data_IF_443548262210
#
_entry.id   IF_443548262210
#
_cell.length_a   1.000
_cell.length_b   1.000
_cell.length_c   1.000
_cell.angle_alpha   90.00
_cell.angle_beta   90.00
_cell.angle_gamma   90.00
#
_symmetry.space_group_name_H-M   'P 1'
#
loop_
_entity.id
_entity.type
_entity.pdbx_description
1 polymer ?
#
# COMPACT_ATOMS: atom_id res chain seq x y z
N UNK A 1 -30.24 -30.86 -6.56
CA UNK A 1 -30.53 -29.38 -5.49
C UNK A 1 -29.40 -30.15 -3.95
N UNK A 2 -28.62 -28.64 -4.55
CA UNK A 2 -27.90 -28.58 -3.10
C UNK A 2 -26.96 -27.55 -3.19
N UNK A 3 -27.17 -26.34 -3.09
CA UNK A 3 -26.57 -25.24 -3.79
C UNK A 3 -26.25 -24.71 -2.40
N UNK A 4 -24.33 -25.05 -2.32
CA UNK A 4 -23.06 -24.52 -0.79
C UNK A 4 -23.42 -22.51 -1.12
N UNK A 5 -23.80 -21.94 -0.30
CA UNK A 5 -23.26 -20.39 -0.71
C UNK A 5 -21.94 -20.52 -0.42
N UNK A 6 -20.89 -19.38 -0.88
CA UNK A 6 -19.62 -19.38 -0.12
C UNK A 6 -19.58 -17.94 0.44
N UNK A 7 -19.80 -17.98 1.78
CA UNK A 7 -19.76 -16.64 2.44
C UNK A 7 -18.42 -15.89 2.42
N UNK A 8 -18.29 -14.87 1.93
CA UNK A 8 -17.58 -13.74 1.69
C UNK A 8 -17.29 -13.10 2.59
N UNK A 9 -16.51 -13.24 3.30
CA UNK A 9 -16.00 -11.93 4.75
C UNK A 9 -15.30 -10.95 4.11
N UNK A 10 -15.83 -10.19 4.19
CA UNK A 10 -15.67 -8.58 4.03
C UNK A 10 -14.55 -8.32 5.45
N UNK A 11 -13.19 -8.46 5.70
CA UNK A 11 -13.28 -7.83 6.48
C UNK A 11 -12.37 -6.40 6.69
N UNK A 12 -13.25 -5.58 6.33
CA UNK A 12 -13.13 -4.33 6.95
C UNK A 12 -12.30 -3.62 8.26
N UNK A 13 -11.21 -3.64 8.54
CA UNK A 13 -10.93 -3.41 9.58
C UNK A 13 -9.48 -2.16 9.60
N UNK A 14 -10.00 -1.20 9.31
CA UNK A 14 -9.07 -0.18 9.36
C UNK A 14 -8.38 0.02 10.31
N UNK A 15 -7.81 -1.19 11.46
CA UNK A 15 -7.55 -0.37 12.87
C UNK A 15 -6.08 0.25 12.72
N UNK A 16 -5.39 1.07 13.26
CA UNK A 16 -4.17 1.60 13.63
C UNK A 16 -3.36 0.72 13.49
N UNK A 17 -2.32 1.50 13.05
CA UNK A 17 -0.84 0.86 12.53
C UNK A 17 -0.10 0.35 13.72
N UNK A 18 -0.76 -1.08 14.22
CA UNK A 18 0.20 -1.99 15.14
C UNK A 18 1.20 -2.85 14.49
N UNK A 19 2.10 -2.90 15.28
CA UNK A 19 3.59 -3.69 14.50
C UNK A 19 3.45 -4.63 15.83
N UNK A 20 2.55 -5.71 15.27
CA UNK A 20 2.96 -7.20 15.94
C UNK A 20 2.94 -8.07 15.03
N UNK A 21 4.23 -9.04 15.64
CA UNK A 21 5.05 -10.05 15.13
C UNK A 21 3.90 -11.00 15.08
N UNK A 22 2.60 -10.87 14.21
CA UNK A 22 1.98 -12.12 13.83
C UNK A 22 2.05 -12.06 12.51
N UNK A 23 2.38 -13.23 11.24
CA UNK A 23 2.27 -13.18 10.02
C UNK A 23 1.83 -11.63 9.15
N UNK A 24 2.21 -10.41 9.01
CA UNK A 24 1.09 -9.15 8.72
C UNK A 24 0.72 -8.78 7.37
N UNK A 25 -0.69 -9.66 7.87
CA UNK A 25 -1.34 -10.23 6.33
C UNK A 25 -1.37 -8.98 5.84
N UNK A 26 -1.28 -8.50 4.57
CA UNK A 26 -1.22 -7.26 3.60
C UNK A 26 -2.41 -7.29 3.41
N UNK A 27 -3.25 -5.91 3.33
CA UNK A 27 -4.55 -5.59 3.44
C UNK A 27 -4.86 -6.18 1.14
N UNK A 28 -5.22 -6.53 0.64
CA UNK A 28 -5.59 -7.60 -0.38
C UNK A 28 -5.57 -6.46 -1.64
N UNK A 29 -4.52 -5.84 -2.25
CA UNK A 29 -4.16 -4.60 -3.08
C UNK A 29 -3.63 -4.89 -4.02
N UNK A 30 -4.48 -5.32 -4.92
CA UNK A 30 -3.67 -5.45 -6.21
C UNK A 30 -3.16 -4.84 -6.89
N UNK A 31 -1.76 -4.64 -7.86
CA UNK A 31 -1.06 -3.68 -8.33
C UNK A 31 -0.80 -4.25 -9.75
N UNK A 32 -1.48 -3.16 -10.67
CA UNK A 32 -1.09 -3.60 -12.20
C UNK A 32 -0.01 -2.58 -12.55
N UNK A 33 1.40 -3.17 -12.69
CA UNK A 33 1.99 -2.52 -13.42
C UNK A 33 2.01 -2.24 -14.87
N UNK A 34 2.97 -1.05 -15.45
CA UNK A 34 2.52 -0.51 -16.56
C UNK A 34 3.35 -0.88 -17.60
N UNK A 35 4.01 -2.23 -17.79
CA UNK A 35 4.44 -2.99 -18.57
C UNK A 35 3.52 -3.76 -19.95
N UNK A 36 4.96 -3.69 -21.10
CA UNK A 36 3.95 -3.47 -22.31
C UNK A 36 3.61 -5.09 -22.39
N UNK A 37 4.16 -6.01 -21.83
CA UNK A 37 3.55 -7.64 -21.97
C UNK A 37 2.90 -8.32 -20.24
N UNK A 38 1.88 -8.84 -20.54
CA UNK A 38 1.20 -9.59 -19.04
C UNK A 38 2.78 -10.48 -18.31
N UNK A 39 3.62 -10.90 -18.99
CA UNK A 39 4.62 -11.99 -18.62
C UNK A 39 5.85 -10.55 -18.03
N UNK A 40 5.63 -9.49 -18.42
CA UNK A 40 6.44 -8.40 -17.98
C UNK A 40 6.04 -7.89 -16.65
N UNK A 41 4.70 -7.42 -17.11
CA UNK A 41 4.34 -7.09 -16.19
C UNK A 41 4.14 -7.88 -14.15
N UNK A 42 3.96 -9.29 -14.79
CA UNK A 42 4.20 -10.58 -13.82
C UNK A 42 5.38 -10.77 -12.88
N UNK A 43 6.62 -10.39 -13.74
CA UNK A 43 7.98 -10.35 -13.30
C UNK A 43 8.70 -9.07 -12.76
N UNK A 44 7.71 -7.23 -12.61
CA UNK A 44 7.84 -6.44 -12.28
C UNK A 44 7.01 -6.98 -10.88
N UNK A 45 5.82 -7.15 -10.91
CA UNK A 45 4.95 -7.57 -9.49
C UNK A 45 6.06 -8.48 -8.61
N UNK A 46 6.38 -9.66 -8.95
CA UNK A 46 7.58 -10.45 -8.29
C UNK A 46 8.78 -9.50 -7.62
N UNK A 47 9.33 -9.43 -8.35
CA UNK A 47 10.16 -8.13 -7.95
C UNK A 47 10.08 -7.13 -6.76
N UNK A 48 8.94 -6.51 -7.19
CA UNK A 48 8.21 -5.49 -6.36
C UNK A 48 8.02 -6.21 -4.75
N UNK A 49 7.12 -7.37 -4.92
CA UNK A 49 7.28 -8.11 -3.75
C UNK A 49 8.18 -8.78 -2.98
N UNK A 50 9.21 -9.35 -3.63
CA UNK A 50 10.42 -9.41 -2.92
C UNK A 50 11.07 -8.25 -2.23
N UNK A 51 10.60 -7.27 -2.45
CA UNK A 51 11.40 -5.97 -1.81
C UNK A 51 10.95 -5.65 -0.36
N UNK A 52 12.33 -5.28 0.61
CA UNK A 52 12.18 -4.97 1.66
C UNK A 52 10.96 -3.76 2.34
N UNK A 53 10.79 -2.88 1.36
CA UNK A 53 9.50 -1.78 1.68
C UNK A 53 8.89 -1.93 0.99
N UNK A 54 8.09 -3.30 0.23
CA UNK A 54 6.93 -3.00 -0.33
C UNK A 54 5.40 -3.39 1.09
N UNK A 55 5.76 -3.88 1.87
CA UNK A 55 4.63 -3.81 2.74
C UNK A 55 4.50 -2.39 3.09
N UNK A 56 5.36 -1.27 3.37
CA UNK A 56 4.75 -0.06 3.30
C UNK A 56 4.35 0.82 2.44
N UNK A 57 4.78 0.52 1.30
CA UNK A 57 3.80 0.79 -0.10
C UNK A 57 2.16 -0.13 -0.32
N UNK A 58 2.32 -0.78 0.13
CA UNK A 58 0.71 -1.40 0.09
C UNK A 58 -0.38 -0.59 1.69
N UNK A 59 0.27 -1.28 2.27
CA UNK A 59 -0.29 -0.04 3.41
C UNK A 59 -0.94 1.43 3.16
N UNK A 60 0.21 1.91 2.77
CA UNK A 60 -0.52 3.08 2.58
C UNK A 60 -1.16 3.52 1.38
N UNK A 61 -1.45 2.74 0.01
CA UNK A 61 -2.09 2.75 -0.78
C UNK A 61 -3.18 2.20 -0.34
N UNK A 62 -3.37 1.03 0.14
CA UNK A 62 -4.41 0.31 1.22
C UNK A 62 -5.32 1.63 2.28
N UNK A 63 -4.52 2.13 3.07
CA UNK A 63 -4.81 3.06 4.09
C UNK A 63 -5.73 3.93 2.68
N UNK A 64 -4.75 4.98 1.83
CA UNK A 64 -5.70 5.73 1.38
C UNK A 64 -7.13 5.44 0.41
N UNK A 65 -7.50 3.92 -0.20
CA UNK A 65 -8.35 3.47 -0.44
C UNK A 65 -9.32 3.29 0.45
N UNK A 66 -9.12 2.98 1.73
CA UNK A 66 -10.11 2.20 2.86
C UNK A 66 -10.84 4.26 3.26
N UNK A 67 -9.78 4.76 3.18
CA UNK A 67 -10.23 6.26 3.39
C UNK A 67 -10.86 7.11 2.64
N UNK A 68 -10.92 6.56 1.21
CA UNK A 68 -11.31 7.25 -0.01
C UNK A 68 -10.59 8.31 -0.06
N UNK A 69 -9.46 8.31 0.06
CA UNK A 69 -8.48 9.61 -0.17
C UNK A 69 -8.42 9.90 -1.73
N UNK A 70 -8.62 10.99 -2.63
CA UNK A 70 -8.64 11.54 -3.90
C UNK A 70 -6.70 11.85 -3.77
N UNK A 71 -5.84 11.93 -2.99
CA UNK A 71 -4.68 12.22 -3.22
C UNK A 71 -3.75 11.52 -2.74
N UNK A 72 -2.86 11.22 -2.34
CA UNK A 72 -1.42 10.66 -1.56
C UNK A 72 -0.16 11.71 -1.53
N UNK A 73 0.15 12.47 -0.89
CA UNK A 73 1.17 13.37 -1.04
C UNK A 73 2.46 12.91 0.62
N UNK A 74 3.28 12.80 -0.30
CA UNK A 74 4.69 12.19 0.09
C UNK A 74 5.70 13.15 -0.23
N UNK A 75 5.68 14.26 1.07
CA UNK A 75 7.09 14.86 1.09
C UNK A 75 8.32 14.35 1.26
N UNK A 76 9.13 14.36 0.29
CA UNK A 76 10.84 14.28 0.92
C UNK A 76 11.45 15.62 1.55
N UNK A 77 12.06 15.27 2.48
CA UNK A 77 12.95 15.59 2.65
C UNK A 77 14.34 15.17 3.37
N UNK A 78 15.63 15.52 3.85
CA UNK A 78 16.90 15.09 4.06
C UNK A 78 16.28 14.09 5.26
N UNK A 79 15.96 14.41 6.11
CA UNK A 79 15.94 13.69 6.91
C UNK A 79 14.67 12.54 7.12
N UNK A 80 14.13 12.50 6.03
CA UNK A 80 12.71 11.57 6.07
C UNK A 80 11.04 11.88 5.13
N UNK A 81 10.53 11.51 4.94
CA UNK A 81 9.30 11.64 4.24
C UNK A 81 8.03 11.96 5.33
N UNK A 82 7.59 13.14 4.90
CA UNK A 82 5.92 13.47 5.36
C UNK A 82 5.23 12.93 4.74
N UNK A 83 4.04 12.21 5.30
CA UNK A 83 2.54 11.47 4.36
C UNK A 83 1.54 12.41 4.76
N UNK A 84 0.58 12.88 3.84
CA UNK A 84 -0.66 13.30 3.81
C UNK A 84 -1.47 12.51 2.85
N UNK A 85 -2.90 12.38 3.21
CA UNK A 85 -3.67 12.05 2.74
C UNK A 85 -4.98 12.90 2.49
N UNK A 86 -5.44 13.49 1.31
CA UNK A 86 -6.18 14.09 0.76
C UNK A 86 -7.95 13.47 0.89
N UNK A 87 -8.56 13.78 1.84
CA UNK A 87 -9.67 13.09 2.00
C UNK A 87 -10.85 14.32 2.18
N UNK A 88 -11.87 14.10 1.27
CA UNK A 88 -13.29 14.73 1.05
C UNK A 88 -12.34 15.98 1.06
N UNK A 89 -11.70 16.75 0.55
CA UNK A 89 -11.02 18.00 0.04
C UNK A 89 -10.30 18.35 1.39
N UNK A 90 -10.19 17.74 2.16
CA UNK A 90 -9.28 18.00 3.69
C UNK A 90 -7.60 17.08 3.75
N UNK A 91 -6.69 17.98 4.01
CA UNK A 91 -5.66 17.17 4.31
C UNK A 91 -4.98 16.86 5.63
N UNK A 92 -4.98 14.95 5.69
CA UNK A 92 -4.74 14.82 7.20
C UNK A 92 -3.36 14.37 6.91
N UNK A 93 -2.59 14.15 8.44
CA UNK A 93 -1.64 14.18 7.98
C UNK A 93 -1.14 12.57 8.98
N UNK A 94 -0.15 12.17 8.30
CA UNK A 94 -0.20 10.37 8.87
C UNK A 94 1.44 10.93 9.43
N UNK A 95 1.89 9.30 10.14
CA UNK A 95 3.17 9.52 10.76
C UNK A 95 4.42 9.53 9.83
N UNK A 96 4.81 10.50 10.19
CA UNK A 96 6.10 10.83 9.05
C UNK A 96 7.27 9.72 9.30
N UNK A 97 7.70 9.10 7.32
CA UNK A 97 8.54 7.64 7.58
C UNK A 97 9.98 8.41 7.39
N UNK A 98 10.83 7.43 8.40
CA UNK A 98 12.15 7.72 8.24
C UNK A 98 12.64 7.39 6.51
N UNK A 99 13.83 7.82 6.62
CA UNK A 99 14.31 8.05 5.49
C UNK A 99 14.52 7.18 4.57
N UNK A 100 15.51 5.67 4.96
CA UNK A 100 15.26 4.30 4.65
C UNK A 100 14.27 4.07 3.80
N UNK A 101 13.35 3.93 4.96
CA UNK A 101 11.89 3.47 4.12
C UNK A 101 11.35 4.25 3.78
N UNK A 102 11.19 5.46 3.55
CA UNK A 102 10.70 6.15 2.52
C UNK A 102 11.02 6.11 1.39
N UNK A 103 12.31 5.99 1.04
CA UNK A 103 13.03 6.10 -0.09
C UNK A 103 12.82 4.39 -1.19
N UNK A 104 13.09 3.28 0.12
CA UNK A 104 12.69 1.96 -0.12
C UNK A 104 11.32 1.85 -0.99
N UNK A 105 10.22 2.66 0.01
CA UNK A 105 8.76 2.58 -0.64
C UNK A 105 8.44 3.50 -2.14
N UNK A 106 9.12 4.73 -2.49
CA UNK A 106 9.54 5.02 -3.12
C UNK A 106 9.87 4.56 -4.89
N UNK A 107 10.98 3.09 -4.30
CA UNK A 107 11.41 2.69 -5.46
C UNK A 107 10.67 1.83 -6.20
N UNK A 108 9.93 1.02 -5.09
CA UNK A 108 8.51 0.14 -5.02
C UNK A 108 7.14 1.11 -6.00
N UNK A 109 7.28 1.95 -5.73
CA UNK A 109 5.82 2.74 -6.25
C UNK A 109 6.69 3.10 -7.80
N UNK A 110 7.73 3.76 -8.05
CA UNK A 110 8.11 3.88 -9.28
C UNK A 110 8.40 2.91 -9.94
N UNK A 111 8.25 1.16 -9.80
CA UNK A 111 8.58 -0.13 -10.39
C UNK A 111 7.14 -0.72 -10.64
N UNK A 112 6.53 -0.40 -10.04
CA UNK A 112 4.75 -0.58 -10.09
C UNK A 112 4.51 0.42 -11.26
#
# INVERSE_FOLDING_TARGET
>A
MIFGRKKKSASSDAGPLVLDDKEQKLPPVEFKPDAGSKQEQEGVLISCRSATHYPVAVMLVAHAIGSRADQIMIDFTAQGAALRLRVDGLWEKLPPLERETADGMLVVLKKL
#
